data_IF_251708373617
#
_entry.id   IF_251708373617
#
_cell.length_a   1.000
_cell.length_b   1.000
_cell.length_c   1.000
_cell.angle_alpha   90.00
_cell.angle_beta   90.00
_cell.angle_gamma   90.00
#
_symmetry.space_group_name_H-M   'P 1'
#
loop_
_entity.id
_entity.type
_entity.pdbx_description
1 polymer ?
#
# COMPACT_ATOMS: atom_id res chain seq x y z
N UNK A 1 1.36 -1.44 -0.44
CA UNK A 1 0.47 -0.64 -1.17
C UNK A 1 0.92 0.85 -1.26
N UNK A 2 1.26 1.37 -2.60
CA UNK A 2 1.36 2.71 -2.22
C UNK A 2 0.34 3.39 -2.12
N UNK A 3 0.39 4.68 -1.33
CA UNK A 3 -0.41 5.15 -1.01
C UNK A 3 -0.11 7.17 -0.39
N UNK A 4 -1.26 7.95 -0.20
CA UNK A 4 -0.52 9.28 0.11
C UNK A 4 -1.71 9.47 1.21
N UNK A 5 -0.93 10.40 2.54
CA UNK A 5 -1.91 10.65 3.59
C UNK A 5 -3.26 11.88 2.74
N UNK A 6 -2.88 12.31 2.37
CA UNK A 6 -3.65 13.55 1.51
C UNK A 6 -4.62 12.74 0.58
N UNK A 7 -4.63 11.68 0.37
CA UNK A 7 -5.61 10.82 -0.18
C UNK A 7 -6.76 10.15 0.24
N UNK A 8 -8.15 10.92 0.01
CA UNK A 8 -9.19 10.50 0.77
C UNK A 8 -9.55 8.89 0.49
N UNK A 9 -9.30 8.35 -0.44
CA UNK A 9 -9.52 6.73 -1.09
C UNK A 9 -8.75 5.67 -0.51
N UNK A 10 -7.11 6.18 -0.01
CA UNK A 10 -6.24 5.91 0.38
C UNK A 10 -6.75 5.79 2.18
N UNK A 11 -6.67 6.68 2.87
CA UNK A 11 -7.31 6.78 4.04
C UNK A 11 -8.34 6.44 4.64
N UNK A 12 -9.62 6.37 3.66
CA UNK A 12 -10.29 5.75 4.39
C UNK A 12 -11.44 4.44 3.80
N UNK A 13 -10.42 4.10 2.56
CA UNK A 13 -10.53 2.65 2.23
C UNK A 13 -9.57 1.32 2.05
N UNK A 14 -8.63 2.12 1.31
CA UNK A 14 -7.44 1.11 1.14
C UNK A 14 -6.50 1.16 2.09
N UNK A 15 -6.42 2.05 3.44
CA UNK A 15 -5.66 1.78 4.73
C UNK A 15 -6.33 0.62 5.54
N UNK A 16 -7.79 0.82 5.73
CA UNK A 16 -8.55 -0.26 6.10
C UNK A 16 -8.86 -1.33 5.61
N UNK A 17 -8.75 -1.48 4.24
CA UNK A 17 -8.31 -2.99 3.70
C UNK A 17 -7.22 -3.51 3.89
N UNK A 18 -5.79 -2.99 3.92
CA UNK A 18 -4.92 -3.28 4.05
C UNK A 18 -4.38 -3.73 5.43
N UNK A 19 -4.96 -3.05 6.41
CA UNK A 19 -5.60 -4.11 8.07
C UNK A 19 -5.61 -4.95 8.30
N UNK A 20 -6.98 -5.42 7.22
CA UNK A 20 -7.76 -6.36 7.05
C UNK A 20 -7.32 -7.28 6.43
N UNK A 21 -6.27 -7.15 5.60
CA UNK A 21 -5.53 -8.27 4.73
C UNK A 21 -4.15 -9.16 5.64
N UNK A 22 -3.90 -7.51 6.48
CA UNK A 22 -2.39 -7.85 7.36
C UNK A 22 -3.32 -9.07 8.57
N UNK A 23 -4.10 -8.28 8.74
CA UNK A 23 -4.70 -9.13 10.01
C UNK A 23 -5.32 -10.56 10.18
N UNK A 24 -6.14 -10.99 8.47
CA UNK A 24 -6.48 -12.35 7.99
C UNK A 24 -5.34 -13.41 7.85
N UNK A 25 -4.33 -12.57 6.60
CA UNK A 25 -3.42 -13.63 6.65
C UNK A 25 -1.96 -13.20 7.27
N UNK A 26 -1.92 -12.38 8.58
CA UNK A 26 -0.87 -12.64 9.55
C UNK A 26 -0.08 -13.69 9.10
N UNK A 27 1.41 -13.50 9.13
CA UNK A 27 2.31 -14.75 9.26
C UNK A 27 2.75 -15.40 8.13
N UNK A 28 1.92 -15.34 7.15
CA UNK A 28 1.78 -15.95 5.90
C UNK A 28 1.91 -14.74 4.76
N UNK A 29 1.61 -13.48 4.66
CA UNK A 29 1.94 -12.46 4.03
C UNK A 29 2.57 -11.22 4.38
N UNK A 30 3.78 -10.88 4.21
CA UNK A 30 4.29 -9.81 4.21
C UNK A 30 3.48 -7.97 3.81
N UNK A 31 3.31 -7.40 4.49
CA UNK A 31 2.80 -6.37 4.30
C UNK A 31 3.55 -5.20 4.23
N UNK A 32 3.28 -3.99 3.38
CA UNK A 32 4.40 -3.20 3.35
C UNK A 32 3.47 -1.87 2.80
N UNK A 33 3.64 -0.73 3.75
CA UNK A 33 2.55 1.09 2.91
C UNK A 33 3.98 1.58 2.15
N UNK A 34 4.02 2.06 1.36
CA UNK A 34 4.76 2.77 0.45
C UNK A 34 4.00 4.02 0.34
N UNK A 35 4.55 5.16 1.40
CA UNK A 35 4.11 6.74 1.14
C UNK A 35 4.10 7.49 0.09
N UNK A 36 4.30 7.54 -1.20
CA UNK A 36 4.28 8.38 -2.28
C UNK A 36 3.89 9.68 -2.25
N UNK A 37 5.03 10.59 -3.05
CA UNK A 37 4.80 11.69 -3.54
C UNK A 37 4.10 11.91 -4.96
N UNK A 38 4.69 10.85 -5.97
CA UNK A 38 3.94 11.04 -7.09
C UNK A 38 2.53 11.10 -7.37
N UNK A 39 1.84 12.05 -7.89
CA UNK A 39 0.68 12.79 -8.28
C UNK A 39 0.31 13.53 -7.01
N UNK A 40 0.98 13.38 -6.64
CA UNK A 40 0.82 14.37 -5.05
C UNK A 40 1.66 15.89 -5.01
N UNK A 41 1.53 16.38 -3.83
CA UNK A 41 2.36 17.35 -3.59
C UNK A 41 3.79 16.84 -3.07
N UNK A 42 4.69 17.34 -3.88
CA UNK A 42 6.33 17.19 -3.71
C UNK A 42 6.56 18.16 -2.14
N UNK A 43 7.02 17.38 -0.89
CA UNK A 43 7.25 17.63 0.21
C UNK A 43 8.68 17.22 0.62
N UNK A 44 9.76 18.26 0.95
CA UNK A 44 10.63 18.21 1.95
C UNK A 44 10.80 17.30 3.01
N UNK A 45 11.72 15.99 3.19
CA UNK A 45 11.64 15.11 4.47
C UNK A 45 11.01 15.94 5.83
N UNK A 46 11.45 16.99 6.17
CA UNK A 46 11.49 17.36 7.14
C UNK A 46 9.90 17.66 7.50
N UNK A 47 9.04 17.85 6.57
CA UNK A 47 7.65 18.43 6.56
C UNK A 47 6.77 16.86 6.12
N UNK A 48 7.32 16.20 5.40
CA UNK A 48 6.19 14.92 5.33
C UNK A 48 6.57 13.75 6.36
N UNK A 49 7.81 13.64 6.68
CA UNK A 49 8.36 12.53 7.74
C UNK A 49 7.32 12.90 8.91
N UNK A 50 6.92 13.51 9.73
CA UNK A 50 5.97 13.78 11.15
C UNK A 50 4.77 13.29 10.77
N UNK A 51 4.30 13.74 9.61
CA UNK A 51 2.94 13.67 9.19
C UNK A 51 2.53 12.27 8.88
N UNK A 52 3.62 11.56 8.05
CA UNK A 52 3.79 10.33 7.81
C UNK A 52 3.46 9.42 9.56
N UNK A 53 4.58 9.73 10.14
CA UNK A 53 4.88 9.13 11.28
C UNK A 53 3.37 8.90 11.92
N UNK A 54 3.48 9.97 12.67
CA UNK A 54 1.74 10.62 12.86
C UNK A 54 0.41 9.95 12.33
N UNK A 55 0.21 10.01 11.15
CA UNK A 55 -0.96 8.87 10.41
C UNK A 55 -0.62 7.42 10.88
N UNK A 56 0.73 6.75 10.67
CA UNK A 56 1.05 5.51 11.15
C UNK A 56 1.15 4.68 12.35
N UNK A 57 1.28 5.77 13.07
CA UNK A 57 1.57 4.77 14.62
C UNK A 57 0.73 5.35 15.85
N UNK A 58 -0.35 6.80 15.39
CA UNK A 58 -0.77 7.23 16.51
C UNK A 58 -2.46 7.20 15.98
N UNK A 59 -2.46 7.67 14.57
CA UNK A 59 -4.09 7.84 13.97
C UNK A 59 -4.35 6.56 13.69
N UNK A 60 -3.74 6.21 12.02
CA UNK A 60 -4.34 4.81 11.42
C UNK A 60 -4.07 3.50 12.78
N UNK A 61 -2.80 3.53 13.57
CA UNK A 61 -2.30 2.61 14.25
C UNK A 61 -1.85 1.65 13.17
N UNK A 62 -0.90 1.87 12.25
CA UNK A 62 -1.05 0.57 10.96
C UNK A 62 0.14 -0.36 11.78
N UNK A 63 -0.14 -1.92 11.81
CA UNK A 63 0.38 -3.04 12.39
C UNK A 63 1.68 -3.82 11.64
N UNK A 64 1.89 -2.95 10.42
CA UNK A 64 3.19 -3.14 9.34
C UNK A 64 3.58 -2.16 8.99
N UNK A 65 5.23 -2.15 8.52
CA UNK A 65 5.82 -1.41 8.20
C UNK A 65 5.38 -0.01 7.54
N UNK A 66 5.84 0.85 7.19
CA UNK A 66 5.65 2.10 6.34
C UNK A 66 6.77 2.97 6.04
N UNK A 67 7.14 2.19 4.21
CA UNK A 67 8.33 3.41 3.97
C UNK A 67 7.99 4.62 3.27
N UNK A 68 8.86 5.37 2.79
CA UNK A 68 8.92 7.14 2.85
C UNK A 68 9.38 6.91 0.86
N UNK A 69 8.90 6.90 -0.07
CA UNK A 69 8.78 6.91 -1.09
C UNK A 69 8.51 8.99 -1.50
N UNK A 70 9.62 9.23 -1.24
CA UNK A 70 9.95 10.67 -1.27
C UNK A 70 9.78 11.65 -2.63
N UNK A 71 10.46 11.29 -3.37
CA UNK A 71 10.29 11.92 -4.90
C UNK A 71 9.14 11.09 -5.78
N UNK A 72 9.07 10.18 -5.51
CA UNK A 72 8.09 9.20 -5.95
C UNK A 72 8.75 8.39 -7.09
N UNK A 73 9.68 8.29 -6.97
CA UNK A 73 11.06 7.28 -7.99
C UNK A 73 10.54 5.61 -8.19
N UNK A 74 10.16 5.01 -7.05
CA UNK A 74 9.65 4.13 -6.46
C UNK A 74 8.56 3.68 -7.08
N UNK A 75 7.40 4.34 -6.69
CA UNK A 75 6.17 4.52 -7.69
C UNK A 75 6.49 4.54 -8.90
N UNK A 76 7.40 5.54 -9.67
CA UNK A 76 7.95 5.53 -10.59
C UNK A 76 8.02 4.67 -11.51
N UNK A 77 8.75 4.42 -11.16
CA UNK A 77 9.39 2.55 -11.16
C UNK A 77 8.38 1.58 -11.84
N UNK A 78 7.38 1.58 -10.55
CA UNK A 78 6.38 0.36 -10.66
C UNK A 78 5.25 0.58 -11.47
N UNK A 79 5.29 1.74 -12.14
CA UNK A 79 4.47 2.36 -13.47
C UNK A 79 3.15 2.34 -12.33
N UNK A 80 2.71 2.79 -11.37
CA UNK A 80 1.94 2.79 -10.72
C UNK A 80 0.78 3.97 -11.22
N UNK A 81 -0.35 3.73 -11.49
CA UNK A 81 -1.42 4.73 -11.84
C UNK A 81 -1.56 6.02 -11.45
N UNK A 82 -1.25 5.65 -9.73
CA UNK A 82 -1.75 6.46 -8.73
C UNK A 82 -2.02 6.23 -7.14
N UNK A 83 -2.84 6.64 -6.83
CA UNK A 83 -3.16 5.91 -4.69
C UNK A 83 -4.66 5.94 -4.52
N UNK A 84 -4.98 4.75 -4.09
CA UNK A 84 -4.04 4.10 -3.38
C UNK A 84 -3.93 2.68 -4.96
N UNK A 85 -2.35 2.32 -4.98
CA UNK A 85 -2.02 1.47 -6.16
C UNK A 85 -1.47 0.27 -5.07
N UNK A 86 -2.19 -0.99 -5.15
CA UNK A 86 -1.45 -2.68 -4.71
C UNK A 86 -0.64 -3.15 -6.30
N UNK A 87 0.73 -3.32 -5.60
CA UNK A 87 1.68 -4.86 -5.85
C UNK A 87 1.72 -5.67 -4.77
N UNK A 88 1.63 -6.97 -5.35
CA UNK A 88 1.29 -8.63 -5.12
C UNK A 88 2.50 -8.90 -5.81
N UNK A 89 3.45 -9.72 -5.04
CA UNK A 89 4.29 -10.47 -5.36
C UNK A 89 4.43 -12.11 -4.54
N UNK A 90 4.88 -13.01 -5.06
CA UNK A 90 5.59 -13.78 -4.96
C UNK A 90 6.95 -13.59 -3.86
N UNK A 91 7.05 -15.32 -3.07
CA UNK A 91 8.23 -15.32 -1.86
C UNK A 91 9.29 -14.90 -2.93
N UNK A 92 8.98 -15.31 -4.15
CA UNK A 92 10.74 -15.18 -5.43
C UNK A 92 10.98 -13.83 -5.28
N UNK A 93 10.38 -12.92 -5.45
CA UNK A 93 10.27 -11.75 -5.57
C UNK A 93 9.52 -11.06 -6.95
N UNK A 94 8.52 -12.58 -7.77
CA UNK A 94 8.27 -12.10 -9.13
C UNK A 94 6.87 -11.42 -8.53
N UNK A 95 6.57 -10.26 -9.90
CA UNK A 95 5.43 -9.40 -9.88
C UNK A 95 3.87 -10.29 -10.36
N UNK A 96 3.45 -10.60 -9.19
CA UNK A 96 2.25 -11.41 -9.44
C UNK A 96 0.23 -10.52 -9.98
N UNK A 97 0.64 -9.28 -9.18
CA UNK A 97 -0.66 -8.57 -9.55
C UNK A 97 0.09 -6.92 -9.72
N UNK A 98 -0.45 -6.22 -10.15
CA UNK A 98 -0.37 -4.87 -10.12
C UNK A 98 -2.23 -4.24 -9.98
N UNK A 99 -2.76 -3.54 -9.29
CA UNK A 99 -3.73 -3.16 -9.44
C UNK A 99 -3.99 -1.63 -8.54
N UNK A 100 -4.50 -1.10 -9.74
CA UNK A 100 -4.96 0.50 -9.33
C UNK A 100 -6.61 0.61 -8.40
N UNK A 101 -6.02 1.53 -7.51
CA UNK A 101 -7.61 1.86 -6.81
C UNK A 101 -8.78 2.38 -7.51
N UNK A 102 -9.04 2.41 -8.19
CA UNK A 102 -9.62 2.72 -9.11
C UNK A 102 -10.53 2.10 -10.00
N UNK A 103 -9.89 1.04 -10.45
CA UNK A 103 -10.43 -0.17 -11.43
C UNK A 103 -11.53 -0.86 -10.64
N UNK A 104 -12.05 -1.30 -11.34
CA UNK A 104 -13.40 -2.22 -11.23
C UNK A 104 -12.96 -3.66 -10.34
N UNK A 105 -13.44 -3.68 -9.24
CA UNK A 105 -13.40 -4.78 -8.03
C UNK A 105 -12.03 -4.83 -7.94
N UNK A 106 -11.12 -3.81 -7.49
CA UNK A 106 -9.92 -4.52 -7.33
C UNK A 106 -9.38 -4.57 -6.13
N UNK A 107 -10.20 -4.33 -4.80
CA UNK A 107 -9.93 -5.49 -3.63
C UNK A 107 -10.27 -6.49 -3.84
N UNK A 108 -11.35 -7.01 -4.39
CA UNK A 108 -11.58 -8.28 -4.29
C UNK A 108 -11.01 -9.10 -5.21
N UNK A 109 -10.60 -8.66 -6.32
CA UNK A 109 -9.13 -9.18 -7.05
C UNK A 109 -7.93 -9.35 -6.18
N UNK A 110 -7.53 -9.08 -5.12
CA UNK A 110 -6.69 -9.07 -4.36
C UNK A 110 -6.87 -10.02 -3.34
N UNK A 111 -8.28 -9.64 -2.58
CA UNK A 111 -8.50 -11.09 -1.86
C UNK A 111 -8.46 -12.26 -2.29
N UNK A 112 -8.91 -12.25 -3.55
CA UNK A 112 -8.86 -13.72 -4.20
C UNK A 112 -7.61 -14.23 -4.77
N UNK A 113 -6.67 -12.98 -4.94
CA UNK A 113 -5.10 -13.82 -4.98
C UNK A 113 -4.56 -13.87 -3.93
N UNK A 114 -4.52 -13.46 -2.64
CA UNK A 114 -3.95 -13.73 -1.47
C UNK A 114 -4.69 -14.90 -0.67
N UNK A 115 -5.87 -15.40 -0.88
CA UNK A 115 -6.73 -16.72 -0.41
C UNK A 115 -6.10 -17.65 -1.72
N UNK A 116 -6.29 -17.77 -2.32
CA UNK A 116 -5.45 -18.89 -3.77
C UNK A 116 -3.44 -19.20 -3.33
N UNK A 117 -2.75 -18.45 -2.87
CA UNK A 117 -1.65 -17.70 -2.91
C UNK A 117 -1.56 -18.78 -1.33
N UNK A 118 -2.28 -18.20 -0.31
CA UNK A 118 -1.84 -18.87 1.12
C UNK A 118 -2.43 -20.66 0.87
N UNK A 119 -3.41 -20.86 0.60
CA UNK A 119 -4.42 -22.16 0.11
C UNK A 119 -2.88 -23.15 -0.10
N UNK A 120 -2.09 -22.72 -0.94
CA UNK A 120 -0.75 -23.65 -1.89
C UNK A 120 0.20 -24.28 -1.07
N UNK A 121 0.08 -25.22 -0.60
CA UNK A 121 1.42 -26.12 0.00
C UNK A 121 2.40 -26.40 -0.16
#
# INVERSE_FOLDING_TARGET
MFFNVECAACVTRGIPFLKRLHHEYGGQVNVLGIHTSRGHRLLERDRVEPTVRRFAESFAKLPFPVALDLDGHIAETWQTEGTPHWLAFAVDGTLLRSVYGSQENAQTRLEYLLAELVQRP
#
